data_IF_558429340231
#
_entry.id   IF_558429340231
#
_cell.length_a   1.000
_cell.length_b   1.000
_cell.length_c   1.000
_cell.angle_alpha   90.00
_cell.angle_beta   90.00
_cell.angle_gamma   90.00
#
_symmetry.space_group_name_H-M   'P 1'
#
loop_
_entity.id
_entity.type
_entity.pdbx_description
1 polymer ?
#
# COMPACT_ATOMS: atom_id res chain seq x y z
N UNK A 1 -28.26 0.36 13.08
CA UNK A 1 -27.96 1.76 12.91
C UNK A 1 -27.50 2.01 11.52
N UNK A 2 -27.48 3.50 11.60
CA UNK A 2 -27.58 4.07 10.12
C UNK A 2 -25.82 4.96 10.62
N UNK A 3 -24.95 4.57 9.79
CA UNK A 3 -23.63 5.43 9.72
C UNK A 3 -23.81 6.47 9.17
N UNK A 4 -23.06 8.10 9.75
CA UNK A 4 -23.41 9.27 9.01
C UNK A 4 -22.42 9.01 7.52
N UNK A 5 -22.39 9.81 6.67
CA UNK A 5 -21.41 10.03 5.62
C UNK A 5 -20.22 10.01 5.66
N UNK A 6 -19.90 10.62 6.84
CA UNK A 6 -18.08 10.96 7.47
C UNK A 6 -17.66 9.62 7.67
N UNK A 7 -18.71 8.94 8.50
CA UNK A 7 -18.11 7.55 9.02
C UNK A 7 -18.21 6.26 8.38
N UNK A 8 -19.03 6.73 7.11
CA UNK A 8 -19.12 5.99 6.06
C UNK A 8 -17.57 5.77 5.09
N UNK A 9 -17.43 6.99 4.65
CA UNK A 9 -16.12 7.76 3.57
C UNK A 9 -15.07 7.53 4.74
N UNK A 10 -14.65 7.40 5.87
CA UNK A 10 -13.71 6.87 6.60
C UNK A 10 -13.45 5.63 7.17
N UNK A 11 -14.40 4.73 7.34
CA UNK A 11 -14.45 3.44 7.08
C UNK A 11 -13.75 3.02 5.67
N UNK A 12 -14.75 3.14 4.54
CA UNK A 12 -13.88 2.77 3.54
C UNK A 12 -12.40 3.42 2.29
N UNK A 13 -12.07 4.81 3.26
CA UNK A 13 -10.79 5.59 3.28
C UNK A 13 -9.73 4.33 4.04
N UNK A 14 -10.06 4.25 4.90
CA UNK A 14 -9.09 3.18 6.24
C UNK A 14 -9.28 2.13 5.47
N UNK A 15 -9.82 1.52 5.42
CA UNK A 15 -9.74 -0.18 5.03
C UNK A 15 -9.26 -0.29 3.26
N UNK A 16 -9.11 1.02 2.38
CA UNK A 16 -8.08 1.44 1.44
C UNK A 16 -6.64 1.08 1.64
N UNK A 17 -6.05 1.89 2.73
CA UNK A 17 -5.32 2.61 3.27
C UNK A 17 -4.22 1.00 4.15
N UNK A 18 -5.37 0.51 4.51
CA UNK A 18 -4.67 -0.47 4.74
C UNK A 18 -4.44 -1.61 3.63
N UNK A 19 -5.24 -2.01 2.97
CA UNK A 19 -5.15 -2.87 1.97
C UNK A 19 -3.95 -2.37 0.70
N UNK A 20 -3.37 -1.66 0.89
CA UNK A 20 -2.37 -0.61 0.10
C UNK A 20 -1.34 -1.03 0.74
N UNK A 21 -0.64 -0.88 1.89
CA UNK A 21 -0.36 -1.06 2.62
C UNK A 21 0.52 -2.41 2.79
N UNK A 22 -0.79 -3.24 3.52
CA UNK A 22 -0.66 -4.88 2.84
C UNK A 22 0.07 -5.44 1.43
N UNK A 23 -0.72 -4.70 0.35
CA UNK A 23 -0.27 -5.01 -1.45
C UNK A 23 1.16 -4.26 -1.21
N UNK A 24 1.36 -3.32 -1.17
CA UNK A 24 3.04 -3.20 -0.88
C UNK A 24 3.73 -3.93 -0.22
N UNK A 25 3.95 -4.62 0.58
CA UNK A 25 4.43 -5.56 1.69
C UNK A 25 4.22 -6.49 0.82
N UNK A 26 3.50 -6.82 -0.08
CA UNK A 26 3.52 -8.59 -0.10
C UNK A 26 4.02 -8.38 -1.47
N UNK A 27 4.49 -7.31 -2.28
CA UNK A 27 4.99 -7.03 -3.51
C UNK A 27 6.67 -6.85 -2.99
N UNK A 28 6.99 -7.08 -2.09
CA UNK A 28 8.25 -6.80 -1.31
C UNK A 28 8.53 -8.20 -0.58
N UNK A 29 7.33 -8.68 -0.20
CA UNK A 29 7.95 -10.08 0.32
C UNK A 29 8.19 -11.21 -1.36
N UNK A 30 7.08 -10.70 -2.35
CA UNK A 30 7.08 -12.20 -3.35
C UNK A 30 8.38 -11.43 -4.36
N UNK A 31 8.71 -10.33 -4.30
CA UNK A 31 9.91 -10.11 -4.89
C UNK A 31 11.46 -10.25 -4.63
N UNK A 32 11.62 -10.82 -5.86
CA UNK A 32 13.12 -11.45 -6.28
C UNK A 32 13.93 -11.47 -7.18
N UNK A 33 13.68 -9.99 -7.40
CA UNK A 33 14.24 -9.85 -8.70
C UNK A 33 13.78 -9.89 -10.21
N UNK A 34 12.52 -10.16 -10.16
CA UNK A 34 11.82 -10.20 -11.11
C UNK A 34 10.34 -9.30 -10.84
N UNK A 35 9.91 -8.89 -12.04
CA UNK A 35 8.17 -8.40 -11.88
C UNK A 35 7.49 -9.49 -10.86
N UNK A 36 6.56 -8.83 -10.19
CA UNK A 36 5.18 -9.45 -9.67
C UNK A 36 4.28 -9.16 -10.48
N UNK A 37 3.57 -10.42 -10.58
CA UNK A 37 2.52 -10.19 -11.23
C UNK A 37 1.16 -9.95 -10.13
N UNK A 38 -0.08 -9.29 -10.73
CA UNK A 38 -1.42 -8.83 -9.62
C UNK A 38 -2.02 -10.09 -8.96
N UNK A 39 -1.85 -11.10 -9.98
CA UNK A 39 -2.44 -12.37 -9.80
C UNK A 39 -1.38 -12.77 -8.66
N UNK A 40 -0.24 -13.19 -8.47
CA UNK A 40 0.15 -13.55 -7.78
C UNK A 40 -0.09 -12.86 -6.15
N UNK A 41 0.30 -11.87 -6.09
CA UNK A 41 -0.28 -10.58 -5.22
C UNK A 41 -1.63 -10.45 -4.60
N UNK A 42 -2.42 -11.04 -5.52
CA UNK A 42 -4.08 -11.19 -5.19
C UNK A 42 -3.90 -12.15 -4.57
N UNK A 43 -3.11 -13.71 -4.99
CA UNK A 43 -3.32 -15.20 -3.47
C UNK A 43 -2.69 -14.82 -2.50
N UNK A 44 -2.06 -14.13 -2.27
CA UNK A 44 -0.88 -13.85 -1.20
C UNK A 44 -1.75 -13.15 -0.24
N UNK A 45 -2.48 -11.75 -0.83
CA UNK A 45 -2.73 -10.63 0.17
C UNK A 45 -4.13 -11.15 0.25
N UNK A 46 -4.47 -11.98 -0.37
CA UNK A 46 -6.27 -12.42 -0.47
C UNK A 46 -6.97 -11.05 -1.13
N UNK A 47 -6.79 -10.59 -1.34
CA UNK A 47 -7.48 -9.09 -2.33
C UNK A 47 -7.45 -9.26 -3.97
N UNK A 48 -8.59 -8.89 -4.32
CA UNK A 48 -8.86 -9.00 -5.45
C UNK A 48 -8.49 -8.29 -6.65
N UNK A 49 -7.76 -9.02 -7.82
CA UNK A 49 -6.44 -8.93 -8.89
C UNK A 49 -7.65 -7.46 -9.08
N UNK A 50 -8.65 -7.22 -9.29
CA UNK A 50 -9.20 -5.67 -9.99
C UNK A 50 -9.03 -4.86 -8.84
N UNK A 51 -9.01 -4.88 -7.14
CA UNK A 51 -8.92 -3.65 -6.45
C UNK A 51 -7.74 -3.46 -6.31
N UNK A 52 -6.37 -4.62 -6.58
CA UNK A 52 -5.35 -4.30 -6.53
C UNK A 52 -5.12 -3.09 -8.25
N UNK A 53 -5.64 -3.33 -9.15
CA UNK A 53 -5.42 -2.75 -10.22
C UNK A 53 -5.20 -1.43 -9.73
N UNK A 54 -6.41 -1.02 -8.99
CA UNK A 54 -6.68 0.48 -8.36
C UNK A 54 -5.69 0.74 -7.49
N UNK A 55 -4.96 0.20 -6.47
CA UNK A 55 -4.00 0.13 -5.58
C UNK A 55 -3.18 0.52 -6.50
N UNK A 56 -1.94 -0.16 -7.15
CA UNK A 56 -1.37 -0.39 -7.93
C UNK A 56 -0.97 0.83 -9.16
N UNK A 57 -2.44 0.61 -9.94
CA UNK A 57 -2.10 2.41 -10.68
C UNK A 57 -2.09 3.52 -9.49
N UNK A 58 -1.87 3.50 -8.11
CA UNK A 58 -2.11 4.89 -7.72
C UNK A 58 -0.50 5.32 -7.30
N UNK A 59 -0.17 3.46 -6.42
CA UNK A 59 1.16 3.69 -6.03
C UNK A 59 2.01 4.09 -7.43
N UNK A 60 1.73 3.41 -8.72
CA UNK A 60 2.90 3.46 -9.87
C UNK A 60 2.37 5.38 -10.26
N UNK A 61 1.68 5.80 -10.14
CA UNK A 61 1.48 7.67 -10.31
C UNK A 61 2.39 8.05 -9.13
N UNK A 62 2.13 7.63 -7.61
CA UNK A 62 3.23 8.31 -6.91
C UNK A 62 4.54 7.78 -6.77
N UNK A 63 5.36 7.13 -7.93
CA UNK A 63 6.60 6.65 -8.48
C UNK A 63 7.24 5.43 -6.99
N UNK A 64 5.98 4.92 -6.51
CA UNK A 64 6.44 4.01 -5.22
C UNK A 64 6.72 2.30 -6.08
N UNK A 65 6.42 2.03 -7.41
CA UNK A 65 6.22 1.04 -8.02
C UNK A 65 6.66 0.73 -9.35
N UNK A 66 7.51 0.35 -9.98
CA UNK A 66 7.59 -0.32 -11.10
C UNK A 66 6.96 -1.31 -12.07
N UNK A 67 6.22 -0.63 -12.98
CA UNK A 67 5.32 -1.85 -14.07
C UNK A 67 5.71 -2.07 -15.17
N UNK A 68 5.90 -3.55 -15.41
CA UNK A 68 6.20 -3.76 -16.70
C UNK A 68 5.21 -4.53 -17.53
N UNK A 69 5.00 -4.09 -18.75
CA UNK A 69 4.32 -4.76 -19.31
C UNK A 69 4.63 -5.99 -20.19
N UNK A 70 3.80 -6.91 -20.62
CA UNK A 70 3.74 -8.46 -21.73
C UNK A 70 3.87 -9.76 -20.54
N UNK A 71 3.87 -10.57 -21.73
CA UNK A 71 4.19 -11.96 -21.04
C UNK A 71 5.15 -11.64 -19.70
N UNK A 72 4.99 -12.51 -18.12
CA UNK A 72 5.65 -12.22 -17.63
C UNK A 72 5.71 -10.60 -17.05
N UNK A 73 5.00 -9.77 -16.72
CA UNK A 73 5.35 -8.19 -16.63
C UNK A 73 4.52 -8.44 -15.50
N UNK A 74 4.86 -6.95 -14.97
CA UNK A 74 4.16 -7.00 -13.19
C UNK A 74 4.53 -5.76 -12.44
N UNK A 75 4.19 -5.52 -11.31
CA UNK A 75 5.26 -4.77 -10.64
C UNK A 75 6.47 -5.11 -9.86
N UNK A 76 7.28 -4.19 -9.92
CA UNK A 76 8.58 -4.39 -9.17
C UNK A 76 8.48 -3.11 -8.15
N UNK A 77 9.31 -3.09 -6.79
CA UNK A 77 9.14 -2.06 -5.91
C UNK A 77 10.02 -0.93 -6.30
N UNK A 78 9.98 0.11 -5.90
CA UNK A 78 10.82 1.13 -6.58
C UNK A 78 12.44 0.52 -5.12
N UNK A 79 12.48 0.07 -4.36
CA UNK A 79 13.41 -0.42 -3.61
C UNK A 79 12.79 -0.69 -2.55
N UNK A 80 13.91 -0.75 -1.41
CA UNK A 80 13.34 -1.58 0.19
C UNK A 80 12.94 -0.13 0.78
N UNK A 81 13.25 0.82 0.09
CA UNK A 81 13.18 2.73 1.04
C UNK A 81 11.96 2.86 1.09
N UNK A 82 10.37 2.23 0.46
CA UNK A 82 9.37 2.88 0.43
C UNK A 82 9.08 3.27 2.08
N UNK A 83 8.38 3.94 2.66
CA UNK A 83 7.60 4.31 3.78
C UNK A 83 6.03 3.81 3.82
N UNK A 84 5.71 3.83 4.84
CA UNK A 84 4.44 3.86 4.76
C UNK A 84 3.49 4.93 4.63
N UNK A 85 4.10 5.96 5.16
CA UNK A 85 3.19 7.57 4.54
C UNK A 85 2.97 7.65 3.34
N UNK A 86 4.14 7.31 2.15
CA UNK A 86 4.53 7.71 1.06
C UNK A 86 3.20 6.42 0.51
N UNK A 87 2.96 5.31 1.11
CA UNK A 87 1.81 4.38 0.78
C UNK A 87 0.60 5.30 0.79
N UNK A 88 -0.06 5.68 2.02
CA UNK A 88 -0.80 6.75 2.70
C UNK A 88 -1.24 7.13 1.72
N UNK A 89 -0.25 7.99 1.74
CA UNK A 89 -0.19 9.31 0.47
C UNK A 89 -0.70 9.50 -0.93
N UNK A 90 0.19 8.42 -1.53
CA UNK A 90 -0.34 7.75 -3.02
C UNK A 90 -1.53 7.44 -3.13
N UNK A 91 -2.37 6.56 -2.01
CA UNK A 91 -3.70 5.81 -2.25
C UNK A 91 -4.87 6.63 -1.70
N UNK A 92 -4.62 8.17 -0.75
CA UNK A 92 -5.61 8.05 -0.37
C UNK A 92 -5.57 9.73 -0.40
N UNK A 93 -6.88 10.47 -0.40
CA UNK A 93 -6.85 11.93 -0.24
C UNK A 93 -6.85 11.81 1.21
N UNK A 94 -6.27 11.65 2.31
CA UNK A 94 -6.44 12.17 3.11
C UNK A 94 -6.95 13.78 3.45
N UNK A 95 -8.22 13.64 3.77
CA UNK A 95 -8.89 15.33 4.23
C UNK A 95 -7.39 16.07 5.04
N UNK A 96 -7.21 17.38 5.28
CA UNK A 96 -5.87 17.95 5.63
C UNK A 96 -6.46 18.34 7.35
N UNK A 97 -6.83 17.23 7.53
CA UNK A 97 -7.42 17.55 9.37
C UNK A 97 -5.84 17.18 9.73
N UNK A 98 -5.88 18.77 10.94
CA UNK A 98 -5.04 18.57 11.72
C UNK A 98 -4.75 17.82 12.46
N UNK A 99 -5.76 16.85 12.72
CA UNK A 99 -5.78 15.70 14.03
C UNK A 99 -5.16 14.68 13.45
N UNK A 100 -4.70 14.14 11.96
CA UNK A 100 -4.50 12.67 11.45
C UNK A 100 -2.59 13.21 11.37
N UNK A 101 -2.24 14.46 11.06
CA UNK A 101 -0.29 14.83 10.86
C UNK A 101 -0.13 14.00 12.03
N UNK A 102 -0.13 14.38 13.43
CA UNK A 102 1.20 13.62 13.88
C UNK A 102 1.10 11.88 14.07
N UNK A 103 -0.26 11.77 13.41
CA UNK A 103 0.29 9.56 13.16
C UNK A 103 1.01 9.69 11.79
N UNK A 104 0.54 10.72 10.79
CA UNK A 104 1.71 10.32 9.58
C UNK A 104 2.81 10.40 9.90
N UNK A 105 3.21 11.67 10.73
CA UNK A 105 4.44 11.74 11.16
C UNK A 105 5.47 10.65 12.26
N UNK A 106 4.45 9.87 12.68
CA UNK A 106 4.99 8.59 13.62
C UNK A 106 5.66 7.84 12.56
N UNK A 107 4.60 7.69 11.52
CA UNK A 107 4.78 6.40 10.03
C UNK A 107 5.57 6.61 9.61
N UNK A 108 6.46 7.82 9.73
CA UNK A 108 7.47 8.85 8.39
C UNK A 108 9.00 7.45 8.53
N UNK A 109 8.94 6.92 9.29
CA UNK A 109 10.16 6.02 9.59
C UNK A 109 10.39 4.77 9.31
N UNK A 110 8.63 4.69 9.20
CA UNK A 110 8.00 2.96 9.33
C UNK A 110 8.06 2.09 7.87
N UNK A 111 9.15 2.02 7.23
CA UNK A 111 9.42 0.85 5.73
C UNK A 111 8.65 0.00 5.57
N UNK A 112 8.39 -0.44 4.41
CA UNK A 112 6.79 -1.22 4.23
C UNK A 112 7.67 -2.74 4.39
N UNK A 113 9.00 -2.99 4.13
CA UNK A 113 9.82 -3.94 4.14
C UNK A 113 10.06 -4.38 5.68
N UNK A 114 9.89 -3.36 6.26
CA UNK A 114 9.52 -3.74 7.65
C UNK A 114 8.04 -5.03 8.54
N UNK A 115 6.98 -4.40 7.94
CA UNK A 115 5.90 -5.00 8.27
C UNK A 115 5.88 -6.33 7.71
N UNK A 116 6.87 -7.41 6.86
CA UNK A 116 6.83 -8.47 6.48
C UNK A 116 7.86 -8.99 7.82
N UNK A 117 8.58 -8.76 8.43
CA UNK A 117 9.58 -9.39 9.46
C UNK A 117 9.03 -10.01 10.48
N UNK A 118 7.97 -9.26 11.20
CA UNK A 118 7.42 -10.15 12.17
C UNK A 118 8.17 -8.87 13.37
N UNK A 119 9.39 -8.70 13.02
CA UNK A 119 10.36 -7.99 14.12
C UNK A 119 9.25 -6.30 14.30
N UNK A 120 8.94 -6.29 15.62
CA UNK A 120 8.67 -4.88 16.30
C UNK A 120 9.08 -3.93 15.53
N UNK A 121 8.82 -2.67 14.84
CA UNK A 121 10.21 -1.50 14.47
C UNK A 121 10.65 -1.22 16.01
N UNK A 122 11.66 -1.29 16.14
CA UNK A 122 12.57 -1.55 17.47
C UNK A 122 12.58 -0.40 18.56
N UNK A 123 11.96 -0.12 19.65
CA UNK A 123 11.30 0.95 20.36
C UNK A 123 12.46 2.21 19.94
#
# INVERSE_FOLDING_TARGET
>A
MAFTAGEVIMEFGMKRVLASVQAAATLNKLYDGSPVSLTAISKESKLSTSYLEQIFKKLRAGNLVISQRGPGGGYSPRGDDITVTEVITAVSKLPAHKTFEPILRALDDVRVSQLLRGDSPAP
#
